data_IF_022125504626
#
_entry.id   IF_022125504626
#
_cell.length_a   1.000
_cell.length_b   1.000
_cell.length_c   1.000
_cell.angle_alpha   90.00
_cell.angle_beta   90.00
_cell.angle_gamma   90.00
#
_symmetry.space_group_name_H-M   'P 1'
#
loop_
_entity.id
_entity.type
_entity.pdbx_description
1 polymer ?
#
# COMPACT_ATOMS: atom_id res chain seq x y z
N UNK A 1 14.60 35.80 -34.73
CA UNK A 1 15.73 34.80 -34.67
C UNK A 1 16.22 34.89 -33.38
N UNK A 2 16.38 33.66 -32.45
CA UNK A 2 16.86 33.00 -31.52
C UNK A 2 17.85 32.39 -32.23
N UNK A 3 18.80 32.46 -31.29
CA UNK A 3 20.09 31.69 -31.57
C UNK A 3 20.87 30.64 -30.40
N UNK A 4 20.85 29.63 -30.58
CA UNK A 4 21.75 28.66 -29.65
C UNK A 4 21.25 28.30 -28.21
N UNK A 5 20.87 27.12 -27.89
CA UNK A 5 21.36 25.97 -27.09
C UNK A 5 21.25 24.69 -27.76
N UNK A 6 22.02 23.78 -27.78
CA UNK A 6 22.58 22.63 -28.43
C UNK A 6 21.70 21.25 -27.56
N UNK A 7 20.78 21.83 -26.34
CA UNK A 7 20.71 20.94 -25.53
C UNK A 7 19.38 20.56 -25.60
N UNK A 8 18.13 20.68 -27.10
CA UNK A 8 17.11 19.57 -27.47
C UNK A 8 17.74 17.89 -27.46
N UNK A 9 18.68 17.91 -27.96
CA UNK A 9 18.92 16.40 -28.43
C UNK A 9 19.17 15.07 -27.09
N UNK A 10 20.04 15.92 -26.44
CA UNK A 10 20.54 15.08 -25.06
C UNK A 10 19.12 14.61 -23.98
N UNK A 11 18.51 15.58 -23.67
CA UNK A 11 16.78 15.80 -23.07
C UNK A 11 16.09 14.02 -23.72
N UNK A 12 16.00 14.04 -25.33
CA UNK A 12 15.51 12.65 -25.59
C UNK A 12 15.83 11.64 -25.80
N UNK A 13 17.52 11.84 -25.83
CA UNK A 13 18.09 10.34 -25.40
C UNK A 13 18.28 9.92 -24.15
N UNK A 14 18.02 10.91 -23.14
CA UNK A 14 17.79 10.58 -21.68
C UNK A 14 16.57 9.65 -20.93
N UNK A 15 15.75 10.27 -22.01
CA UNK A 15 14.30 10.09 -21.93
C UNK A 15 14.28 8.38 -22.76
N UNK A 16 15.10 8.34 -23.65
CA UNK A 16 15.05 7.12 -24.42
C UNK A 16 15.72 6.30 -23.61
N UNK A 17 16.97 6.72 -23.08
CA UNK A 17 17.67 5.72 -22.16
C UNK A 17 17.04 5.60 -20.71
N UNK A 18 16.22 6.05 -20.21
CA UNK A 18 15.19 5.98 -18.58
C UNK A 18 14.26 4.90 -19.19
N UNK A 19 13.36 5.32 -20.35
CA UNK A 19 12.76 4.27 -20.93
C UNK A 19 13.32 2.78 -21.06
N UNK A 20 14.22 2.59 -21.87
CA UNK A 20 15.16 1.60 -21.71
C UNK A 20 15.48 0.83 -20.89
N UNK A 21 16.03 1.94 -19.49
CA UNK A 21 16.27 0.89 -18.23
C UNK A 21 15.10 0.33 -17.30
N UNK A 22 14.10 1.45 -17.47
CA UNK A 22 12.22 0.92 -17.35
C UNK A 22 11.90 -0.29 -17.48
N UNK A 23 12.30 -0.42 -18.44
CA UNK A 23 12.69 -1.80 -20.08
C UNK A 23 13.33 -2.60 -19.14
N UNK A 24 14.54 -2.51 -19.11
CA UNK A 24 15.66 -3.56 -18.29
C UNK A 24 15.39 -3.70 -16.98
N UNK A 25 14.71 -2.72 -16.38
CA UNK A 25 14.66 -3.32 -15.52
C UNK A 25 13.08 -4.03 -14.68
N UNK A 26 12.70 -3.96 -15.68
CA UNK A 26 11.39 -5.48 -15.82
C UNK A 26 11.81 -6.89 -16.11
N UNK A 27 11.20 -7.24 -14.85
CA UNK A 27 11.31 -9.16 -15.02
C UNK A 27 10.31 -9.24 -15.88
N UNK A 28 10.61 -10.93 -16.72
CA UNK A 28 9.66 -10.95 -17.97
C UNK A 28 8.51 -11.13 -16.86
N UNK A 29 8.10 -10.36 -18.14
CA UNK A 29 6.29 -10.18 -17.54
C UNK A 29 5.90 -11.61 -17.82
N UNK A 30 5.15 -12.15 -17.03
CA UNK A 30 4.67 -13.25 -17.61
C UNK A 30 2.93 -13.37 -18.10
N UNK A 31 3.51 -13.82 -19.56
CA UNK A 31 2.19 -13.84 -20.93
C UNK A 31 1.26 -14.56 -20.42
N UNK A 32 0.43 -13.76 -20.07
CA UNK A 32 -0.99 -14.45 -19.86
C UNK A 32 -1.72 -14.58 -21.69
N UNK A 33 -2.41 -15.98 -22.19
CA UNK A 33 -3.38 -15.56 -23.12
C UNK A 33 -4.57 -14.63 -22.79
N UNK A 34 -4.68 -14.45 -24.20
CA UNK A 34 -5.78 -13.61 -24.05
C UNK A 34 -7.46 -14.45 -23.61
N UNK A 35 -7.47 -16.15 -24.28
CA UNK A 35 -8.29 -17.03 -24.08
C UNK A 35 -8.30 -17.40 -22.40
N UNK A 36 -7.71 -17.34 -22.33
CA UNK A 36 -7.01 -17.51 -20.15
C UNK A 36 -7.35 -16.61 -19.60
N UNK A 37 -7.40 -15.14 -19.89
CA UNK A 37 -8.07 -13.80 -19.38
C UNK A 37 -9.25 -13.73 -19.75
N UNK A 38 -9.89 -14.26 -20.67
CA UNK A 38 -11.46 -14.11 -21.14
C UNK A 38 -12.14 -15.23 -20.13
N UNK A 39 -11.52 -16.32 -19.92
CA UNK A 39 -11.93 -17.42 -18.90
C UNK A 39 -11.86 -16.91 -17.73
N UNK A 40 -10.96 -16.03 -17.06
CA UNK A 40 -11.25 -15.56 -16.21
C UNK A 40 -12.11 -14.20 -15.86
N UNK A 41 -12.49 -13.33 -16.95
CA UNK A 41 -12.96 -12.41 -16.56
C UNK A 41 -14.52 -12.83 -16.64
N UNK A 42 -15.05 -14.58 -17.20
CA UNK A 42 -16.13 -14.79 -16.94
C UNK A 42 -16.41 -15.47 -15.95
N UNK A 43 -15.21 -16.32 -14.97
CA UNK A 43 -15.59 -16.82 -13.57
C UNK A 43 -15.91 -15.70 -12.24
N UNK A 44 -15.11 -14.55 -12.80
CA UNK A 44 -15.75 -13.38 -12.61
C UNK A 44 -16.74 -13.11 -12.12
N UNK A 45 -17.47 -12.69 -13.67
CA UNK A 45 -18.76 -12.21 -14.34
C UNK A 45 -19.78 -13.88 -13.31
N UNK A 46 -19.84 -15.05 -13.50
CA UNK A 46 -20.23 -16.17 -12.73
C UNK A 46 -20.29 -15.79 -11.50
N UNK A 47 -19.79 -15.48 -10.59
CA UNK A 47 -19.63 -15.14 -9.44
C UNK A 47 -20.56 -14.67 -8.85
N UNK A 48 -20.35 -13.29 -9.82
CA UNK A 48 -20.83 -11.72 -9.24
C UNK A 48 -22.07 -11.37 -9.96
N UNK A 49 -22.47 -12.22 -11.01
CA UNK A 49 -23.79 -12.10 -11.87
C UNK A 49 -24.94 -12.16 -11.59
N UNK A 50 -25.98 -11.41 -11.80
CA UNK A 50 -27.47 -11.82 -11.88
C UNK A 50 -27.93 -13.27 -12.26
N UNK A 51 -27.03 -13.62 -13.29
CA UNK A 51 -27.75 -15.16 -13.85
C UNK A 51 -26.38 -16.08 -13.75
N UNK A 52 -26.42 -16.60 -12.78
CA UNK A 52 -25.03 -17.69 -12.83
C UNK A 52 -25.61 -19.05 -13.86
N UNK A 53 -24.26 -19.17 -14.81
CA UNK A 53 -24.61 -20.56 -15.46
C UNK A 53 -24.09 -21.52 -14.89
N UNK A 54 -23.14 -21.00 -13.99
CA UNK A 54 -22.33 -22.18 -12.73
C UNK A 54 -22.68 -21.64 -12.12
N UNK A 55 -22.91 -22.26 -10.55
CA UNK A 55 -22.96 -21.51 -8.95
C UNK A 55 -21.62 -22.12 -8.99
N UNK A 56 -20.67 -21.31 -8.96
CA UNK A 56 -19.24 -21.01 -7.93
C UNK A 56 -18.85 -20.25 -6.74
N UNK A 57 -18.62 -20.83 -5.49
CA UNK A 57 -18.43 -20.44 -4.52
C UNK A 57 -17.55 -19.22 -4.74
N UNK A 58 -17.90 -17.87 -4.44
CA UNK A 58 -17.20 -16.54 -3.79
C UNK A 58 -15.72 -17.01 -2.85
N UNK A 59 -15.48 -18.07 -2.35
CA UNK A 59 -14.54 -18.81 -1.41
C UNK A 59 -13.26 -19.39 -2.85
N UNK A 60 -13.94 -20.14 -3.57
CA UNK A 60 -13.24 -20.67 -4.49
C UNK A 60 -13.00 -19.85 -5.62
N UNK A 61 -13.27 -18.93 -5.83
CA UNK A 61 -12.96 -17.70 -7.39
C UNK A 61 -11.19 -17.49 -6.86
N UNK A 62 -10.70 -17.63 -5.94
CA UNK A 62 -9.33 -16.89 -6.07
C UNK A 62 -8.23 -18.42 -6.82
N UNK A 63 -8.72 -19.21 -6.43
CA UNK A 63 -8.28 -20.31 -6.38
C UNK A 63 -8.32 -21.05 -8.14
N UNK A 64 -10.11 -20.70 -8.28
CA UNK A 64 -9.87 -20.74 -9.83
C UNK A 64 -9.21 -19.89 -10.54
N UNK A 65 -8.98 -18.11 -10.24
CA UNK A 65 -8.22 -17.58 -11.20
C UNK A 65 -7.26 -17.74 -11.20
N UNK A 66 -6.01 -18.63 -10.19
CA UNK A 66 -5.25 -19.08 -10.35
C UNK A 66 -4.92 -20.29 -10.83
N UNK A 67 -5.40 -21.02 -11.19
CA UNK A 67 -5.22 -22.47 -11.93
C UNK A 67 -5.80 -21.99 -13.18
N UNK A 68 -6.87 -20.85 -13.58
CA UNK A 68 -6.93 -20.79 -15.14
C UNK A 68 -6.27 -19.86 -15.55
N UNK A 69 -5.36 -18.82 -15.16
CA UNK A 69 -3.97 -17.86 -15.43
C UNK A 69 -3.06 -19.04 -15.48
N UNK A 70 -3.03 -19.99 -14.37
CA UNK A 70 -1.61 -21.01 -14.63
C UNK A 70 -0.54 -19.97 -14.08
N UNK A 71 -0.94 -19.30 -13.34
CA UNK A 71 0.03 -18.24 -12.42
C UNK A 71 -0.92 -18.34 -10.92
N UNK A 72 0.37 -18.10 -9.68
CA UNK A 72 0.00 -17.82 -8.34
C UNK A 72 -0.14 -16.69 -8.29
N UNK A 73 -1.25 -15.74 -7.59
CA UNK A 73 -1.84 -14.74 -7.91
C UNK A 73 -1.07 -13.28 -7.72
N UNK A 74 0.22 -13.18 -6.60
CA UNK A 74 1.60 -12.05 -6.67
C UNK A 74 2.05 -12.15 -8.04
N UNK A 75 2.04 -13.35 -8.94
CA UNK A 75 2.30 -13.34 -10.09
C UNK A 75 1.96 -12.73 -11.40
N UNK A 76 0.27 -12.34 -11.10
CA UNK A 76 -0.57 -11.77 -12.15
C UNK A 76 -0.06 -10.34 -12.67
N UNK A 77 0.46 -10.25 -13.66
CA UNK A 77 0.49 -9.42 -15.02
C UNK A 77 -0.41 -7.72 -14.19
N UNK A 78 0.62 -6.66 -14.45
CA UNK A 78 -0.75 -5.31 -13.75
C UNK A 78 -1.53 -5.37 -15.12
N UNK A 79 -1.18 -5.88 -16.28
CA UNK A 79 -2.34 -5.54 -17.63
C UNK A 79 -3.51 -6.65 -16.98
N UNK A 80 -3.27 -8.12 -16.57
CA UNK A 80 -4.29 -8.87 -16.31
C UNK A 80 -5.14 -8.30 -15.15
N UNK A 81 -4.75 -7.83 -13.98
CA UNK A 81 -5.39 -7.24 -12.60
C UNK A 81 -6.19 -6.34 -13.20
N UNK A 82 -5.24 -5.56 -13.85
CA UNK A 82 -7.10 -4.27 -14.12
C UNK A 82 -7.83 -4.40 -14.97
N UNK A 83 -7.50 -5.46 -16.04
CA UNK A 83 -9.15 -6.14 -16.72
C UNK A 83 -10.07 -6.75 -15.51
N UNK A 84 -9.20 -7.72 -14.56
CA UNK A 84 -9.86 -8.37 -13.42
C UNK A 84 -10.56 -7.17 -12.80
N UNK A 85 -10.02 -6.41 -12.38
CA UNK A 85 -10.67 -4.98 -11.60
C UNK A 85 -12.00 -4.35 -11.96
N UNK A 86 -11.98 -4.05 -13.17
CA UNK A 86 -12.60 -3.82 -14.37
C UNK A 86 -14.16 -4.21 -14.10
N UNK A 87 -14.15 -5.82 -14.46
CA UNK A 87 -15.05 -7.00 -14.20
C UNK A 87 -15.65 -6.79 -13.29
N UNK A 88 -14.68 -7.37 -12.06
CA UNK A 88 -15.11 -7.10 -10.64
C UNK A 88 -16.18 -5.59 -10.10
N UNK A 89 -15.56 -5.19 -11.33
CA UNK A 89 -16.45 -2.88 -10.69
C UNK A 89 -17.81 -2.95 -11.08
N UNK A 90 -17.52 -3.77 -12.72
CA UNK A 90 -18.92 -3.98 -13.32
C UNK A 90 -19.49 -4.48 -12.99
N UNK A 91 -19.44 -5.13 -11.84
CA UNK A 91 -20.37 -6.60 -11.02
C UNK A 91 -20.36 -6.43 -9.51
N UNK A 92 -20.43 -5.22 -9.09
CA UNK A 92 -20.24 -4.63 -7.78
C UNK A 92 -21.03 -4.83 -7.00
N UNK A 93 -22.55 -4.77 -8.06
CA UNK A 93 -24.18 -5.29 -7.18
C UNK A 93 -23.82 -6.84 -6.56
N UNK A 94 -23.13 -7.17 -7.05
CA UNK A 94 -23.11 -8.90 -6.72
C UNK A 94 -23.07 -8.90 -5.16
N UNK A 95 -21.64 -8.20 -4.59
CA UNK A 95 -21.64 -7.92 -2.96
C UNK A 95 -22.75 -8.29 -2.26
N UNK A 96 -23.85 -7.26 -2.71
CA UNK A 96 -25.24 -7.59 -1.64
C UNK A 96 -25.65 -9.23 -2.01
N UNK A 97 -25.63 -9.55 -2.44
CA UNK A 97 -25.63 -11.46 -2.37
C UNK A 97 -25.59 -12.09 -1.18
N UNK A 98 -24.71 -12.22 -0.66
CA UNK A 98 -23.92 -12.82 0.95
C UNK A 98 -22.82 -12.13 1.32
N UNK A 99 -23.05 -11.94 2.57
CA UNK A 99 -21.55 -11.56 3.57
C UNK A 99 -20.58 -12.32 2.82
N UNK A 100 -20.21 -13.46 2.14
CA UNK A 100 -19.82 -14.12 1.31
C UNK A 100 -18.80 -13.30 0.21
N UNK A 101 -19.80 -12.88 -0.88
CA UNK A 101 -19.75 -11.98 -1.91
C UNK A 101 -19.22 -10.97 -1.77
N UNK A 102 -19.66 -9.82 -0.54
CA UNK A 102 -19.03 -9.02 -0.21
C UNK A 102 -17.64 -8.68 0.22
N UNK A 103 -17.02 -9.74 1.15
CA UNK A 103 -15.71 -10.41 1.20
C UNK A 103 -14.81 -10.21 0.19
N UNK A 104 -15.15 -11.40 -0.31
CA UNK A 104 -14.90 -12.54 -1.45
C UNK A 104 -14.33 -10.94 -2.79
N UNK A 105 -15.32 -9.78 -3.18
CA UNK A 105 -14.96 -8.33 -3.81
C UNK A 105 -14.10 -7.50 -3.09
N UNK A 106 -13.94 -7.27 -1.86
CA UNK A 106 -13.82 -6.30 -1.61
C UNK A 106 -11.64 -6.88 -1.38
N UNK A 107 -11.69 -8.52 -1.16
CA UNK A 107 -10.13 -8.66 -1.46
C UNK A 107 -10.08 -8.70 -2.62
N UNK A 108 -10.06 -9.26 -3.44
CA UNK A 108 -9.73 -9.39 -4.65
C UNK A 108 -10.12 -8.21 -5.82
N UNK A 109 -11.18 -7.46 -5.22
CA UNK A 109 -10.72 -5.91 -6.09
C UNK A 109 -9.87 -5.28 -5.71
N UNK A 110 -9.80 -5.23 -4.43
CA UNK A 110 -8.48 -3.93 -3.49
C UNK A 110 -7.29 -4.73 -3.95
N UNK A 111 -7.06 -6.22 -4.30
CA UNK A 111 -5.66 -7.18 -4.80
C UNK A 111 -5.31 -6.20 -5.98
N UNK A 112 -5.96 -6.53 -6.95
CA UNK A 112 -6.17 -5.92 -8.75
C UNK A 112 -5.94 -4.62 -8.68
N UNK A 113 -6.70 -3.51 -7.70
CA UNK A 113 -6.31 -2.28 -8.05
C UNK A 113 -5.04 -1.69 -7.24
N UNK A 114 -4.73 -2.55 -6.22
CA UNK A 114 -3.18 -1.82 -5.81
C UNK A 114 -1.99 -1.23 -6.47
N UNK A 115 -1.34 -0.15 -6.37
CA UNK A 115 -1.26 0.62 -4.90
C UNK A 115 -2.59 1.92 -5.40
N UNK A 116 -3.38 1.56 -6.42
CA UNK A 116 -4.01 2.39 -6.85
C UNK A 116 -3.81 3.24 -7.78
N UNK A 117 -2.67 3.28 -8.40
CA UNK A 117 -2.51 4.24 -9.27
C UNK A 117 -0.93 3.46 -10.43
N UNK A 118 -0.41 3.99 -11.03
CA UNK A 118 1.13 3.66 -12.05
C UNK A 118 0.21 2.64 -12.89
N UNK A 119 -0.82 2.86 -13.72
CA UNK A 119 -1.47 2.00 -15.00
C UNK A 119 -2.10 2.81 -15.47
N UNK A 120 -2.58 2.69 -16.93
CA UNK A 120 -3.41 4.00 -17.78
C UNK A 120 -5.28 3.75 -17.31
N UNK A 121 -5.66 4.37 -17.37
CA UNK A 121 -7.15 4.65 -16.42
C UNK A 121 -7.15 4.18 -15.06
N UNK A 122 -6.19 4.16 -14.38
CA UNK A 122 -6.30 4.21 -13.06
C UNK A 122 -6.59 5.36 -12.29
N UNK A 123 -6.76 6.60 -12.34
CA UNK A 123 -7.67 7.73 -11.81
C UNK A 123 -8.93 7.95 -11.98
N UNK A 124 -9.41 7.15 -13.33
CA UNK A 124 -10.57 6.81 -13.48
C UNK A 124 -11.22 5.80 -12.79
N UNK A 125 -10.47 4.64 -12.41
CA UNK A 125 -10.81 3.41 -11.72
C UNK A 125 -11.15 3.72 -9.88
N UNK A 126 -10.46 4.62 -9.27
CA UNK A 126 -9.95 5.38 -8.43
C UNK A 126 -11.04 6.07 -7.98
N UNK A 127 -11.24 7.09 -9.28
CA UNK A 127 -12.68 7.76 -9.16
C UNK A 127 -14.12 6.94 -9.30
N UNK A 128 -13.92 5.74 -9.21
CA UNK A 128 -15.13 4.93 -9.16
C UNK A 128 -15.23 4.32 -8.09
N UNK A 129 -13.59 4.03 -7.55
CA UNK A 129 -14.33 3.57 -5.93
C UNK A 129 -14.75 4.54 -5.22
N UNK A 130 -14.47 5.70 -5.20
CA UNK A 130 -15.35 6.60 -4.63
C UNK A 130 -16.57 6.48 -4.13
N UNK A 131 -17.34 5.87 -5.41
CA UNK A 131 -19.05 5.40 -4.65
C UNK A 131 -19.10 4.41 -4.11
N UNK A 132 -18.25 3.63 -3.75
CA UNK A 132 -17.95 2.60 -2.82
C UNK A 132 -17.90 3.09 -1.86
N UNK A 133 -17.21 4.12 -1.59
CA UNK A 133 -17.59 4.94 -0.30
C UNK A 133 -18.18 5.83 0.60
N UNK A 134 -19.19 6.09 -0.60
CA UNK A 134 -20.30 6.20 -0.11
C UNK A 134 -21.43 5.27 0.55
N UNK A 135 -21.88 4.25 -0.59
CA UNK A 135 -22.79 2.99 -0.48
C UNK A 135 -22.19 2.42 0.78
N UNK A 136 -20.94 2.21 1.19
CA UNK A 136 -20.27 1.79 2.74
C UNK A 136 -20.13 0.23 2.26
N UNK A 137 -20.41 -0.94 3.39
CA UNK A 137 -20.34 -2.10 3.36
C UNK A 137 -22.18 -2.11 3.26
N UNK A 138 -22.13 -3.22 2.21
CA UNK A 138 -23.39 -4.14 2.58
C UNK A 138 -24.08 -5.03 3.92
N UNK A 139 -23.00 -5.70 4.10
CA UNK A 139 -23.01 -6.24 5.47
C UNK A 139 -22.18 -5.86 7.20
N UNK A 140 -22.46 -4.33 7.27
CA UNK A 140 -21.71 -3.64 8.00
C UNK A 140 -21.83 -4.43 9.81
N UNK A 141 -22.53 -5.53 9.77
CA UNK A 141 -22.82 -6.46 11.28
C UNK A 141 -21.26 -7.25 10.98
N UNK A 142 -20.97 -7.35 9.98
CA UNK A 142 -19.90 -8.62 9.18
C UNK A 142 -18.60 -8.25 9.68
N UNK A 143 -18.14 -8.83 10.53
CA UNK A 143 -16.65 -8.53 11.01
C UNK A 143 -15.46 -8.71 10.35
N UNK A 144 -15.55 -9.70 9.53
CA UNK A 144 -14.52 -10.16 8.21
C UNK A 144 -14.82 -9.13 7.12
N UNK A 145 -15.90 -8.75 6.85
CA UNK A 145 -16.29 -7.46 5.68
C UNK A 145 -15.64 -6.26 6.48
N UNK A 146 -15.73 -5.76 7.81
CA UNK A 146 -15.14 -4.46 8.10
C UNK A 146 -13.75 -4.69 7.96
N UNK A 147 -12.92 -5.90 8.12
CA UNK A 147 -11.23 -6.05 8.35
C UNK A 147 -11.28 -6.06 6.52
N UNK A 148 -11.85 -6.40 5.57
CA UNK A 148 -11.44 -6.27 4.54
C UNK A 148 -11.46 -5.05 4.00
N UNK A 149 -12.72 -4.08 4.26
CA UNK A 149 -12.95 -2.66 4.04
C UNK A 149 -11.54 -1.85 4.38
N UNK A 150 -10.85 -1.93 5.05
CA UNK A 150 -9.79 -1.45 5.79
C UNK A 150 -8.78 -1.70 5.21
N UNK A 151 -8.57 -3.17 4.84
CA UNK A 151 -7.71 -4.00 3.93
C UNK A 151 -7.47 -2.83 2.29
N UNK A 152 -9.13 -2.84 2.05
CA UNK A 152 -8.89 -2.49 0.03
C UNK A 152 -8.57 -1.19 0.49
N UNK A 153 -8.83 -0.14 1.83
CA UNK A 153 -8.59 1.29 1.65
C UNK A 153 -6.86 1.33 2.01
N UNK A 154 -6.35 0.43 2.58
CA UNK A 154 -5.22 0.47 2.51
C UNK A 154 -4.43 0.18 1.54
N UNK A 155 -5.04 -1.12 0.45
CA UNK A 155 -3.81 -0.83 -0.85
C UNK A 155 -4.33 -0.27 -1.77
N UNK A 156 -5.25 0.73 -1.82
CA UNK A 156 -5.72 1.67 -2.76
C UNK A 156 -5.09 3.11 -2.23
N UNK A 157 -4.90 3.18 -1.40
CA UNK A 157 -4.52 4.69 -0.80
C UNK A 157 -3.21 5.61 -1.53
N UNK A 158 -2.79 4.90 -1.91
CA UNK A 158 -2.00 5.64 -3.20
C UNK A 158 -2.79 6.38 -4.33
N UNK A 159 -3.59 5.52 -4.84
CA UNK A 159 -4.81 6.96 -5.53
C UNK A 159 -5.29 7.60 -5.38
N UNK A 160 -5.29 7.38 -3.72
CA UNK A 160 -6.13 8.80 -3.01
C UNK A 160 -6.01 9.98 -3.31
N UNK A 161 -6.68 11.09 -3.47
CA UNK A 161 -5.86 12.70 -3.37
C UNK A 161 -5.84 13.13 -1.80
N UNK A 162 -5.50 13.78 -1.31
CA UNK A 162 -5.75 14.67 0.32
C UNK A 162 -6.81 14.76 1.00
N UNK A 163 -8.03 15.20 0.28
CA UNK A 163 -9.23 15.28 0.53
C UNK A 163 -10.12 13.50 1.06
N UNK A 164 -9.67 12.99 0.34
CA UNK A 164 -9.99 11.77 0.04
C UNK A 164 -9.10 10.68 1.37
N UNK A 165 -7.98 10.60 1.43
CA UNK A 165 -7.61 10.85 2.53
C UNK A 165 -7.86 10.61 3.57
N UNK A 166 -8.00 12.30 3.79
CA UNK A 166 -8.25 13.00 5.18
C UNK A 166 -10.06 12.56 5.32
N UNK A 167 -10.67 12.21 4.83
CA UNK A 167 -12.23 11.52 4.85
C UNK A 167 -12.45 10.30 5.13
N UNK A 168 -11.20 9.48 4.71
CA UNK A 168 -11.22 7.57 4.72
C UNK A 168 -10.48 8.13 6.65
N UNK A 169 -9.74 8.71 6.77
CA UNK A 169 -9.05 8.68 8.09
C UNK A 169 -10.67 8.98 9.11
N UNK A 170 -11.30 10.47 8.82
CA UNK A 170 -12.09 10.90 9.92
C UNK A 170 -12.78 9.92 10.33
N UNK A 171 -13.26 8.78 9.31
CA UNK A 171 -14.31 7.49 9.74
C UNK A 171 -13.28 6.36 10.09
N UNK A 172 -12.42 6.17 10.67
CA UNK A 172 -11.43 5.59 11.91
C UNK A 172 -11.05 6.67 13.23
N UNK A 173 -10.83 7.73 12.77
CA UNK A 173 -10.59 8.53 13.92
C UNK A 173 -11.22 8.51 15.12
N UNK A 174 -12.63 8.85 15.38
CA UNK A 174 -12.81 8.35 16.56
C UNK A 174 -12.88 6.87 17.54
N UNK A 175 -12.02 5.89 16.51
CA UNK A 175 -11.92 4.76 17.22
C UNK A 175 -9.99 4.63 17.41
N UNK A 176 -9.93 5.22 17.26
CA UNK A 176 -8.19 5.45 17.09
C UNK A 176 -7.65 6.58 18.44
N UNK A 177 -8.45 7.52 18.43
CA UNK A 177 -8.51 8.43 19.49
C UNK A 177 -9.91 8.68 20.19
N UNK A 178 -10.33 7.69 21.18
CA UNK A 178 -11.54 7.92 21.54
C UNK A 178 -11.33 9.07 22.62
N UNK A 179 -12.45 9.97 22.61
CA UNK A 179 -12.76 10.97 23.70
C UNK A 179 -13.59 9.89 24.74
N UNK A 180 -12.62 10.85 25.75
CA UNK A 180 -12.89 10.33 26.77
C UNK A 180 -12.27 8.30 27.42
N UNK A 181 -10.79 8.43 26.79
CA UNK A 181 -10.04 7.18 27.01
C UNK A 181 -10.13 5.83 27.10
N UNK A 182 -11.73 5.49 26.77
CA UNK A 182 -12.05 4.05 26.86
C UNK A 182 -11.98 3.53 25.40
N UNK A 183 -11.38 2.58 24.74
CA UNK A 183 -11.37 2.32 23.64
C UNK A 183 -12.82 1.54 23.27
N UNK A 184 -13.91 1.82 22.08
CA UNK A 184 -14.56 0.98 22.15
C UNK A 184 -14.46 -1.10 21.85
N UNK A 185 -15.31 -1.57 22.41
CA UNK A 185 -14.94 -2.70 22.52
C UNK A 185 -14.91 -3.55 21.13
N UNK A 186 -13.84 -3.67 20.31
CA UNK A 186 -13.61 -3.79 19.23
C UNK A 186 -12.88 -5.01 18.58
N UNK A 187 -13.21 -5.85 18.03
CA UNK A 187 -12.19 -7.15 17.40
C UNK A 187 -10.87 -6.51 17.15
N UNK A 188 -9.70 -7.29 17.87
CA UNK A 188 -8.42 -6.75 17.51
C UNK A 188 -7.58 -6.72 15.91
N UNK A 189 -8.31 -7.67 15.25
CA UNK A 189 -7.72 -7.84 13.74
C UNK A 189 -8.52 -6.78 12.99
N UNK A 190 -9.70 -6.16 13.64
CA UNK A 190 -10.19 -5.14 12.67
C UNK A 190 -9.73 -3.81 13.36
N UNK A 191 -9.01 -3.85 14.55
CA UNK A 191 -8.32 -2.69 15.20
C UNK A 191 -6.65 -2.39 14.14
N UNK A 192 -6.33 -3.95 14.06
CA UNK A 192 -5.17 -3.84 13.56
C UNK A 192 -4.97 -3.30 11.87
N UNK A 193 -6.09 -3.67 11.00
CA UNK A 193 -5.82 -2.87 10.34
C UNK A 193 -6.85 -1.82 9.76
N UNK A 194 -7.29 -1.17 10.89
CA UNK A 194 -7.96 0.09 10.98
C UNK A 194 -6.50 0.99 11.32
N UNK A 195 -5.34 0.66 12.17
CA UNK A 195 -3.96 1.00 12.09
C UNK A 195 -2.96 0.77 11.47
N UNK A 196 -3.21 0.10 10.26
CA UNK A 196 -2.58 -0.04 9.08
C UNK A 196 -2.84 0.39 7.73
N UNK A 197 -4.36 0.49 7.73
CA UNK A 197 -5.03 1.64 6.81
C UNK A 197 -4.61 2.71 6.98
N UNK A 198 -4.75 3.90 8.36
CA UNK A 198 -4.15 5.30 8.72
C UNK A 198 -2.57 5.42 8.41
N UNK A 199 -2.05 3.87 8.75
CA UNK A 199 -0.20 4.44 8.11
C UNK A 199 -0.17 4.47 7.06
N UNK A 200 -1.13 3.71 5.79
CA UNK A 200 -1.04 3.81 4.69
C UNK A 200 -1.40 5.27 4.13
N UNK A 201 -1.55 6.11 4.73
CA UNK A 201 -2.18 7.74 4.06
C UNK A 201 -1.10 8.76 4.34
N UNK A 202 -0.10 8.54 3.28
CA UNK A 202 0.37 9.37 3.30
C UNK A 202 0.35 10.81 3.50
N UNK A 203 -0.87 10.84 2.76
CA UNK A 203 -1.18 12.66 2.10
C UNK A 203 -1.55 13.17 3.57
N UNK A 204 -2.17 12.41 4.35
CA UNK A 204 -2.64 12.99 5.96
C UNK A 204 -1.83 14.56 6.31
N UNK A 205 -2.13 15.35 6.66
CA UNK A 205 -1.59 16.45 7.81
C UNK A 205 -0.71 15.79 8.33
N UNK A 206 0.75 16.80 8.42
CA UNK A 206 1.29 16.38 9.24
C UNK A 206 1.08 16.18 10.73
N UNK A 207 0.64 17.20 11.48
CA UNK A 207 0.05 17.33 12.80
C UNK A 207 -1.27 15.69 12.98
N UNK A 208 -1.83 15.16 12.54
CA UNK A 208 -2.01 13.97 12.43
C UNK A 208 -1.31 12.83 12.02
N UNK A 209 0.02 12.82 11.01
CA UNK A 209 0.76 11.82 11.69
C UNK A 209 1.62 11.57 12.09
N UNK A 210 1.75 12.85 12.70
CA UNK A 210 2.44 13.15 14.19
C UNK A 210 1.76 12.01 15.18
N UNK A 211 0.68 12.34 15.60
CA UNK A 211 -0.37 12.16 16.63
C UNK A 211 -0.55 10.54 15.81
N UNK A 212 -0.56 10.06 15.14
CA UNK A 212 -0.73 8.62 15.15
C UNK A 212 0.61 7.81 15.42
N UNK A 213 1.87 8.11 14.78
CA UNK A 213 3.12 8.29 15.60
C UNK A 213 3.70 8.11 17.04
N UNK A 214 2.92 8.97 17.60
CA UNK A 214 3.02 9.56 19.21
C UNK A 214 2.40 8.47 19.59
N UNK A 215 0.84 8.22 19.11
CA UNK A 215 0.17 6.88 19.53
C UNK A 215 0.90 5.63 19.64
N UNK A 216 1.26 5.03 18.57
CA UNK A 216 2.41 4.14 18.39
C UNK A 216 3.45 3.90 19.34
N UNK A 217 4.52 4.89 19.31
CA UNK A 217 5.40 4.94 20.27
C UNK A 217 4.81 4.58 21.76
N UNK A 218 3.67 5.34 22.27
CA UNK A 218 3.10 5.28 23.38
C UNK A 218 2.85 3.60 23.54
N UNK A 219 2.65 2.57 22.48
CA UNK A 219 2.38 1.73 22.50
C UNK A 219 0.89 1.04 23.25
N UNK A 220 -0.07 1.06 22.31
CA UNK A 220 -1.29 1.02 22.51
C UNK A 220 -1.90 -0.69 23.05
N UNK A 221 -2.17 -0.99 24.07
CA UNK A 221 -2.47 -2.45 24.67
C UNK A 221 -2.88 -3.16 22.92
N UNK A 222 -3.17 -4.71 23.23
CA UNK A 222 -3.24 -5.39 22.45
C UNK A 222 -2.98 -5.24 20.72
N UNK A 223 -2.02 -4.04 20.37
CA UNK A 223 -1.43 -4.38 19.11
C UNK A 223 -0.01 -4.87 19.35
N UNK A 224 0.21 -5.89 18.23
CA UNK A 224 0.68 -6.75 18.35
C UNK A 224 2.18 -5.81 17.27
N UNK A 225 3.56 -6.07 17.93
CA UNK A 225 4.43 -5.36 18.45
C UNK A 225 4.81 -5.18 16.52
N UNK A 226 4.94 -6.34 15.67
CA UNK A 226 5.18 -6.11 14.36
C UNK A 226 4.08 -4.92 13.73
N UNK A 227 3.03 -4.73 14.06
CA UNK A 227 2.08 -4.52 13.07
C UNK A 227 2.27 -2.98 14.05
N UNK A 228 2.53 -2.50 15.13
CA UNK A 228 3.07 -1.49 15.44
C UNK A 228 4.17 -0.59 14.88
N UNK A 229 5.35 -1.26 14.32
CA UNK A 229 6.99 -0.83 14.35
C UNK A 229 6.34 -1.00 12.79
N UNK A 230 5.78 -1.94 11.80
CA UNK A 230 5.35 -1.84 10.55
C UNK A 230 4.57 -0.32 10.28
N UNK A 231 3.88 0.49 11.31
CA UNK A 231 3.17 1.36 11.12
C UNK A 231 3.89 2.60 11.40
N UNK A 232 5.02 2.33 12.17
CA UNK A 232 5.86 3.34 12.35
C UNK A 232 6.35 3.76 11.25
N UNK A 233 6.75 2.48 10.77
CA UNK A 233 8.00 2.56 9.48
C UNK A 233 7.45 2.88 8.33
N UNK A 234 6.25 3.82 8.30
CA UNK A 234 5.00 4.11 7.24
C UNK A 234 5.16 5.73 7.82
N UNK A 235 5.06 5.58 8.24
CA UNK A 235 4.54 7.02 9.22
C UNK A 235 5.83 7.84 9.16
N UNK A 236 6.37 7.19 9.71
CA UNK A 236 7.98 8.26 9.78
C UNK A 236 9.12 8.04 8.23
N UNK A 237 8.76 7.43 7.77
CA UNK A 237 9.25 7.13 6.57
C UNK A 237 9.88 8.07 5.74
N UNK A 238 11.69 8.32 5.64
CA UNK A 238 12.03 8.98 4.86
C UNK A 238 12.13 9.51 3.31
N UNK A 239 12.34 8.51 2.97
CA UNK A 239 11.20 8.40 1.39
C UNK A 239 9.93 7.91 1.13
N UNK A 240 8.76 8.54 1.17
CA UNK A 240 7.52 8.42 1.11
C UNK A 240 7.48 7.50 -0.39
N UNK A 241 6.09 6.39 -0.06
CA UNK A 241 5.57 5.50 -1.18
C UNK A 241 5.45 5.96 -2.44
N UNK A 242 3.96 7.07 -2.37
CA UNK A 242 3.51 7.74 -3.62
C UNK A 242 3.63 9.42 -2.61
N UNK A 243 3.38 9.35 -1.32
CA UNK A 243 3.93 11.22 -1.00
C UNK A 243 4.76 11.95 -1.91
N UNK A 244 4.43 13.35 -2.07
CA UNK A 244 5.62 14.30 -2.19
C UNK A 244 6.40 14.59 -1.03
N UNK A 245 7.99 15.12 -1.36
CA UNK A 245 9.09 14.78 -0.38
C UNK A 245 8.96 15.23 0.90
N UNK A 246 7.95 16.67 0.79
CA UNK A 246 8.05 17.57 1.19
C UNK A 246 6.20 17.35 2.69
N UNK A 247 5.79 16.10 2.09
CA UNK A 247 4.95 15.24 3.30
C UNK A 247 5.74 14.62 4.06
N UNK A 248 6.98 13.80 3.39
CA UNK A 248 7.56 13.43 4.82
C UNK A 248 7.46 14.42 6.30
N UNK A 249 7.55 13.74 7.36
CA UNK A 249 7.55 14.08 9.01
C UNK A 249 8.75 15.10 9.33
N UNK A 250 8.97 16.21 10.20
CA UNK A 250 10.27 16.59 9.89
C UNK A 250 11.19 15.65 11.00
N UNK A 251 12.35 15.79 10.65
CA UNK A 251 13.41 15.11 11.56
C UNK A 251 13.12 14.86 12.81
N UNK A 252 13.17 15.83 13.74
CA UNK A 252 13.01 16.31 14.94
C UNK A 252 11.68 14.92 15.70
N UNK A 253 10.85 15.27 14.65
CA UNK A 253 9.99 14.10 15.17
C UNK A 253 9.67 13.19 15.08
N UNK A 254 10.57 12.14 13.95
CA UNK A 254 10.67 10.98 13.56
C UNK A 254 12.25 10.60 14.80
N UNK A 255 13.01 11.51 14.63
CA UNK A 255 14.03 11.23 16.20
C UNK A 255 13.66 10.98 17.51
N UNK A 256 12.54 11.47 17.93
CA UNK A 256 12.36 10.79 18.93
C UNK A 256 11.18 9.60 19.06
N UNK A 257 10.76 9.46 18.28
CA UNK A 257 10.26 7.80 17.71
C UNK A 257 11.71 6.82 17.57
N UNK A 258 12.60 7.38 16.73
CA UNK A 258 14.08 6.32 17.00
C UNK A 258 14.42 5.88 18.01
N UNK A 259 14.76 7.77 18.77
CA UNK A 259 15.35 7.10 20.03
C UNK A 259 14.34 5.79 21.16
N UNK A 260 12.81 6.33 21.18
CA UNK A 260 12.49 5.28 22.13
C UNK A 260 12.10 4.17 21.50
N UNK A 261 12.31 4.15 20.12
CA UNK A 261 12.62 2.33 19.60
C UNK A 261 13.84 1.82 19.67
N UNK A 262 14.88 2.53 19.86
CA UNK A 262 16.68 1.60 19.97
C UNK A 262 16.81 0.82 21.13
N UNK A 263 15.91 0.34 21.56
CA UNK A 263 16.71 -0.66 23.20
C UNK A 263 15.56 -1.90 22.43
N UNK A 264 14.40 -1.52 21.10
CA UNK A 264 13.70 -2.31 20.99
C UNK A 264 14.69 -3.46 19.73
N UNK A 265 14.43 -4.32 20.44
CA UNK A 265 15.19 -5.42 19.07
C UNK A 265 14.20 -5.69 17.85
N UNK A 266 12.74 -5.71 18.14
CA UNK A 266 12.17 -6.07 17.34
C UNK A 266 11.64 -5.18 16.30
N UNK A 267 12.00 -3.79 16.46
CA UNK A 267 11.65 -2.19 15.97
C UNK A 267 12.83 -2.28 14.78
N UNK A 268 13.77 -3.06 14.44
CA UNK A 268 15.07 -3.08 13.75
C UNK A 268 14.31 -2.26 11.89
N UNK A 269 13.74 -3.06 11.39
CA UNK A 269 13.24 -2.71 10.24
C UNK A 269 12.14 -1.47 9.93
N UNK A 270 11.74 -1.19 10.89
CA UNK A 270 11.47 0.49 11.44
C UNK A 270 12.33 1.40 11.87
N UNK A 271 13.45 1.01 12.43
CA UNK A 271 14.78 2.04 12.14
C UNK A 271 15.13 2.27 10.84
N UNK A 272 15.37 1.28 10.45
CA UNK A 272 16.31 1.38 9.00
C UNK A 272 15.28 2.24 8.42
N UNK A 273 14.02 1.96 7.96
CA UNK A 273 12.76 2.41 7.39
C UNK A 273 13.13 4.47 7.69
N UNK A 274 12.79 4.24 9.03
CA UNK A 274 12.86 6.05 10.01
C UNK A 274 13.90 6.97 9.49
N UNK A 275 14.98 5.73 9.59
CA UNK A 275 16.68 6.63 9.51
C UNK A 275 16.89 6.44 8.15
N UNK A 276 16.60 6.39 7.19
CA UNK A 276 17.07 6.47 5.75
C UNK A 276 17.51 7.15 5.47
N UNK A 277 18.44 7.34 4.90
CA UNK A 277 19.54 8.15 4.17
C UNK A 277 19.22 8.85 2.76
N UNK A 278 18.40 10.01 2.80
CA UNK A 278 17.86 10.50 1.43
C UNK A 278 18.81 10.97 0.55
N UNK A 279 19.84 11.91 1.33
CA UNK A 279 20.83 13.09 0.59
C UNK A 279 19.81 14.47 0.86
N UNK A 280 19.04 14.68 1.78
CA UNK A 280 17.90 15.72 1.80
C UNK A 280 17.73 15.98 3.26
N UNK A 281 18.56 17.32 3.66
CA UNK A 281 18.88 17.54 5.48
C UNK A 281 17.99 18.03 5.64
N UNK A 282 16.67 18.02 5.03
CA UNK A 282 14.94 18.52 5.57
C UNK A 282 14.17 17.09 6.09
N UNK A 283 14.96 16.21 5.58
CA UNK A 283 14.43 14.57 5.94
C UNK A 283 14.72 14.13 6.65
N UNK A 284 16.38 13.38 6.35
CA UNK A 284 17.58 12.87 6.76
C UNK A 284 17.72 13.34 8.74
N UNK A 285 17.56 12.48 8.98
CA UNK A 285 18.02 12.17 10.61
C UNK A 285 19.31 13.03 10.85
N UNK A 286 19.41 13.40 12.43
CA UNK A 286 20.64 13.85 12.59
C UNK A 286 22.28 13.01 12.45
N UNK A 287 23.20 13.73 11.63
CA UNK A 287 24.71 11.98 12.13
C UNK A 287 24.24 11.50 13.08
N UNK A 288 24.25 11.79 14.43
CA UNK A 288 24.46 11.23 15.86
C UNK A 288 23.78 10.39 15.86
N UNK A 289 22.29 10.44 15.48
CA UNK A 289 21.22 9.27 15.49
C UNK A 289 21.05 8.40 14.99
N UNK A 290 21.29 8.64 13.45
CA UNK A 290 21.53 7.95 12.13
C UNK A 290 22.93 6.80 12.66
N UNK A 291 23.46 7.14 12.96
CA UNK A 291 25.38 6.39 13.86
C UNK A 291 24.57 5.25 14.80
N UNK A 292 23.98 5.68 15.54
CA UNK A 292 23.41 4.82 16.45
C UNK A 292 22.52 3.99 16.03
N UNK A 293 22.04 4.13 15.23
CA UNK A 293 20.69 3.39 14.23
C UNK A 293 21.52 2.34 14.01
N UNK A 294 22.61 2.62 12.77
CA UNK A 294 23.76 1.75 11.82
C UNK A 294 24.20 0.98 13.19
N UNK A 295 24.61 1.10 13.75
CA UNK A 295 25.62 0.12 15.29
C UNK A 295 24.57 -0.81 15.72
N UNK A 296 23.20 -0.13 15.88
CA UNK A 296 22.27 -1.55 16.10
C UNK A 296 21.69 -2.03 15.39
N UNK A 297 21.76 -2.09 13.91
CA UNK A 297 21.68 -3.16 12.65
C UNK A 297 22.92 -3.56 12.66
N UNK A 298 24.24 -3.46 12.80
CA UNK A 298 25.62 -3.85 12.48
C UNK A 298 24.72 -5.04 13.45
N UNK A 299 24.63 -5.12 14.63
CA UNK A 299 24.65 -6.63 15.24
C UNK A 299 23.63 -8.07 15.23
N UNK A 300 22.93 -7.01 13.98
CA UNK A 300 21.74 -8.46 13.53
C UNK A 300 22.64 -9.39 12.66
N UNK A 301 21.89 -10.73 12.67
CA UNK A 301 21.80 -11.59 11.45
C UNK A 301 21.59 -10.91 9.83
N UNK A 302 20.53 -9.94 9.75
CA UNK A 302 19.87 -9.50 8.56
C UNK A 302 20.59 -8.40 8.28
N UNK A 303 21.75 -7.96 8.84
CA UNK A 303 22.70 -6.20 8.75
C UNK A 303 22.58 -5.83 7.65
N UNK A 304 23.26 -6.93 6.09
CA UNK A 304 23.64 -6.26 5.22
C UNK A 304 22.31 -5.55 4.42
N UNK A 305 21.46 -6.20 4.40
CA UNK A 305 19.95 -5.79 4.06
C UNK A 305 19.39 -4.78 4.57
N UNK A 306 19.53 -4.54 6.09
CA UNK A 306 18.99 -3.24 6.80
C UNK A 306 19.91 -2.23 6.74
N UNK A 307 20.76 -2.59 6.64
CA UNK A 307 21.79 -1.18 6.24
C UNK A 307 21.71 -0.83 4.85
N UNK A 308 21.23 -1.64 3.86
CA UNK A 308 21.33 -1.16 2.43
C UNK A 308 19.80 0.05 2.35
N UNK A 309 18.92 -0.88 3.44
CA UNK A 309 17.39 0.17 3.81
C UNK A 309 18.00 1.60 3.96
N UNK A 310 18.48 1.77 5.20
CA UNK A 310 19.39 2.73 5.72
C UNK A 310 20.12 3.75 5.16
N UNK A 311 21.01 3.13 4.12
CA UNK A 311 22.19 3.83 3.33
C UNK A 311 21.02 4.58 2.48
N UNK A 312 20.00 3.95 1.48
CA UNK A 312 18.80 4.33 1.29
C UNK A 312 19.67 3.80 -0.68
N UNK A 313 20.40 2.94 -0.66
CA UNK A 313 20.99 2.17 -1.66
C UNK A 313 19.84 1.32 -2.22
N UNK A 314 18.64 0.27 -1.77
CA UNK A 314 18.01 -0.70 -1.86
C UNK A 314 16.56 0.41 -3.05
N UNK A 315 16.61 0.57 -4.04
CA UNK A 315 15.44 0.92 -4.63
C UNK A 315 14.07 0.27 -4.01
N UNK A 316 13.14 0.79 -4.05
CA UNK A 316 11.72 0.35 -4.43
C UNK A 316 11.69 -0.63 -4.91
N UNK A 317 12.21 -2.30 -4.55
CA UNK A 317 11.90 -3.18 -4.90
C UNK A 317 10.69 -3.94 -4.66
N UNK A 318 10.99 -5.42 -5.10
CA UNK A 318 9.64 -5.71 -4.84
C UNK A 318 9.19 -6.64 -3.68
N UNK A 319 9.88 -6.66 -2.66
CA UNK A 319 10.35 -7.20 -1.13
C UNK A 319 9.92 -6.03 -0.46
N UNK A 320 10.96 -4.54 -0.79
CA UNK A 320 10.16 -3.27 0.05
C UNK A 320 8.29 -3.22 -0.05
N UNK A 321 7.75 -3.09 -1.18
CA UNK A 321 7.07 -3.23 -1.78
C UNK A 321 5.92 -4.40 -0.90
N UNK A 322 5.96 -5.56 -0.87
CA UNK A 322 5.53 -6.93 0.10
C UNK A 322 5.67 -5.96 1.37
N UNK A 323 6.55 -5.54 1.81
CA UNK A 323 6.67 -5.18 3.21
C UNK A 323 5.33 -3.94 2.93
N UNK A 324 5.42 -2.86 2.26
CA UNK A 324 4.55 -1.83 2.49
C UNK A 324 3.11 -1.91 2.52
N UNK A 325 2.46 -3.25 1.89
CA UNK A 325 1.28 -4.24 1.43
C UNK A 325 0.81 -5.15 2.66
N UNK A 326 2.14 -5.49 3.11
CA UNK A 326 1.73 -7.12 3.36
C UNK A 326 1.74 -8.44 2.75
N UNK A 327 2.03 -7.62 0.94
CA UNK A 327 1.56 -9.01 -0.12
C UNK A 327 2.48 -8.29 -1.23
N UNK A 328 2.73 -8.95 -2.40
CA UNK A 328 3.69 -8.77 -3.26
C UNK A 328 2.67 -7.37 -3.86
N UNK A 329 3.66 -6.34 -4.86
CA UNK A 329 3.20 -5.78 -5.91
C UNK A 329 2.92 -5.89 -7.23
N UNK A 330 2.53 -6.15 -8.01
CA UNK A 330 2.43 -6.49 -9.62
C UNK A 330 3.13 -5.62 -10.66
N UNK A 331 3.85 -6.96 -11.06
CA UNK A 331 5.65 -6.47 -11.99
C UNK A 331 4.71 -5.40 -12.86
N UNK A 332 5.40 -4.19 -13.34
CA UNK A 332 5.27 -3.51 -14.71
C UNK A 332 4.46 -1.95 -13.51
N UNK A 333 4.37 -1.90 -12.46
CA UNK A 333 4.47 -0.50 -11.61
C UNK A 333 4.99 0.66 -12.00
N UNK A 334 4.62 2.01 -13.01
CA UNK A 334 5.33 3.16 -12.67
C UNK A 334 5.36 4.17 -11.39
N UNK A 335 6.28 3.67 -10.81
CA UNK A 335 5.95 4.55 -9.70
C UNK A 335 6.28 5.97 -10.33
N UNK A 336 5.55 7.52 -9.62
CA UNK A 336 5.68 8.50 -10.25
C UNK A 336 6.75 9.08 -9.65
N UNK A 337 7.91 9.09 -9.94
CA UNK A 337 9.00 9.71 -9.28
C UNK A 337 9.03 11.45 -9.32
N UNK A 338 8.83 11.35 -7.89
CA UNK A 338 9.55 13.15 -7.29
C UNK A 338 10.52 12.95 -7.58
#
# INVERSE_FOLDING_TARGET
QSKISEHRWRLQFELRKQAEQAKAASRPTAVVSEAALARAEELIRNVFGKEASEPLSPEQLPARLEETLSLGRNSWPLAVIRRLADVLWEHSEGRSLAPAFELRWLNLTGFCLRPGFGFPGDDWRIQQTRRLYTAGLAFPNQIQGQIEWWIFWGRVAGGLNRSQQAELYQRMAGVLFPRGGKRPRLNPSLWREMWRAAASLELLPLQTKTELGEALVRGPQDLPESVRYWCLARLGARRLFYGPADQALPPAVVGRWVTALLPQPAAAEALASMARRTGDSARDLNPVLFEQVRRVLEARPDSARLLAVLEGEQELDARTLEQLFGEELPAGLVCAGG
#
